data_IF_918383664090
#
_entry.id   IF_918383664090
#
_cell.length_a   1.000
_cell.length_b   1.000
_cell.length_c   1.000
_cell.angle_alpha   90.00
_cell.angle_beta   90.00
_cell.angle_gamma   90.00
#
_symmetry.space_group_name_H-M   'P 1'
#
loop_
_entity.id
_entity.type
_entity.pdbx_description
1 polymer ?
#
# COMPACT_ATOMS: atom_id res chain seq x y z
N UNK A 1 -3.74 22.91 31.62
CA UNK A 1 -2.28 22.74 31.76
C UNK A 1 -1.81 23.32 30.54
N UNK A 2 -0.95 22.19 29.48
CA UNK A 2 -0.81 22.40 28.15
C UNK A 2 -1.21 23.36 27.65
N UNK A 3 -2.76 23.29 27.10
CA UNK A 3 -3.06 25.11 26.48
C UNK A 3 -3.47 25.97 27.33
N UNK A 4 -3.75 26.13 28.70
CA UNK A 4 -3.22 27.55 29.76
C UNK A 4 -2.05 28.27 28.86
N UNK A 5 -0.79 27.30 29.09
CA UNK A 5 0.21 27.51 29.22
C UNK A 5 0.55 28.19 27.66
N UNK A 6 0.37 27.67 26.43
CA UNK A 6 -0.19 28.25 25.13
C UNK A 6 -0.13 28.79 25.04
N UNK A 7 -1.76 29.15 25.59
CA UNK A 7 -2.35 30.75 25.37
C UNK A 7 -1.50 31.72 26.37
N UNK A 8 -1.53 31.60 27.47
CA UNK A 8 -0.41 32.84 27.89
C UNK A 8 0.83 32.59 27.27
N UNK A 9 1.30 32.00 26.19
CA UNK A 9 2.25 32.57 25.66
C UNK A 9 2.47 32.84 24.53
N UNK A 10 1.22 33.24 24.02
CA UNK A 10 1.08 33.33 22.79
C UNK A 10 1.20 32.43 21.53
N UNK A 11 1.23 30.68 21.51
CA UNK A 11 1.76 29.45 21.03
C UNK A 11 0.87 28.67 20.61
N UNK A 12 -0.60 28.99 20.94
CA UNK A 12 -2.15 28.48 20.94
C UNK A 12 -2.45 29.09 19.54
N UNK A 13 -3.06 27.80 18.66
CA UNK A 13 -3.62 28.45 17.42
C UNK A 13 -5.02 27.92 17.17
N UNK A 14 -5.58 28.85 17.39
CA UNK A 14 -7.15 27.81 17.34
C UNK A 14 -8.10 28.33 15.76
N UNK A 15 -7.68 27.40 15.36
CA UNK A 15 -8.12 27.39 13.80
C UNK A 15 -9.67 27.95 13.46
N UNK A 16 -10.73 27.87 14.64
CA UNK A 16 -12.15 28.30 14.34
C UNK A 16 -12.40 29.98 14.74
N UNK A 17 -10.85 30.82 15.08
CA UNK A 17 -10.99 32.40 15.36
C UNK A 17 -9.87 32.59 13.62
N UNK A 18 -10.28 34.03 13.60
CA UNK A 18 -9.54 34.69 12.44
C UNK A 18 -8.20 34.38 13.03
N UNK A 19 -7.89 34.04 12.09
CA UNK A 19 -6.04 33.99 12.22
C UNK A 19 -5.07 35.12 12.22
N UNK A 20 -4.68 35.43 13.20
CA UNK A 20 -3.93 37.09 12.82
C UNK A 20 -3.03 36.25 11.89
N UNK A 21 -2.51 37.38 10.75
CA UNK A 21 -1.52 37.23 9.61
C UNK A 21 -0.16 37.44 10.16
N UNK A 22 0.39 36.02 9.81
CA UNK A 22 1.62 35.94 10.08
C UNK A 22 2.52 36.49 8.81
N UNK A 23 3.44 37.47 9.45
CA UNK A 23 4.32 37.34 8.26
C UNK A 23 5.48 36.43 7.82
N UNK A 24 5.01 35.62 6.74
CA UNK A 24 6.09 34.51 6.78
C UNK A 24 6.86 34.78 5.21
N UNK A 25 7.98 34.74 5.07
CA UNK A 25 8.57 35.33 4.04
C UNK A 25 8.34 35.05 2.24
N UNK A 26 7.35 33.67 2.44
CA UNK A 26 6.98 33.27 1.55
C UNK A 26 5.48 32.72 2.13
N UNK A 27 4.27 33.09 0.88
CA UNK A 27 2.95 32.10 1.17
C UNK A 27 2.87 31.00 0.02
N UNK A 28 2.44 29.64 0.41
CA UNK A 28 2.44 28.46 -0.07
C UNK A 28 0.57 28.31 -0.36
N UNK A 29 -0.04 28.07 -0.93
CA UNK A 29 -1.86 27.14 -0.96
C UNK A 29 -1.56 26.12 -1.91
N UNK A 30 -2.51 25.31 -0.83
CA UNK A 30 -3.01 23.85 -1.25
C UNK A 30 -4.52 24.08 -1.14
N UNK A 31 -5.02 23.55 -2.04
CA UNK A 31 -6.54 23.78 -1.95
C UNK A 31 -6.81 21.78 -1.63
N UNK A 32 -6.89 21.44 -0.60
CA UNK A 32 -7.25 20.02 -0.10
C UNK A 32 -8.38 19.48 -1.16
N UNK A 33 -9.03 19.90 -1.67
CA UNK A 33 -10.22 19.29 -2.49
C UNK A 33 -9.39 18.97 -4.02
N UNK A 34 -8.12 19.25 -4.57
CA UNK A 34 -7.66 18.91 -5.32
C UNK A 34 -6.19 18.39 -5.20
N UNK A 35 -6.01 18.37 -3.75
CA UNK A 35 -4.82 16.92 -3.52
C UNK A 35 -5.00 15.91 -4.16
N UNK A 36 -3.92 15.63 -4.75
CA UNK A 36 -3.91 14.24 -5.21
C UNK A 36 -2.46 13.73 -4.85
N UNK A 37 -1.99 12.90 -3.81
CA UNK A 37 -0.81 11.80 -3.07
C UNK A 37 0.20 12.81 -4.34
N UNK A 38 1.06 13.42 -3.57
CA UNK A 38 2.43 13.55 -4.56
C UNK A 38 3.74 13.16 -3.73
N UNK A 39 3.74 11.67 -4.42
CA UNK A 39 5.36 11.89 -4.64
C UNK A 39 6.30 12.07 -6.35
N UNK A 40 7.15 12.56 -6.35
CA UNK A 40 7.57 12.89 -7.43
C UNK A 40 7.20 12.26 -8.84
N UNK A 41 7.69 10.51 -8.74
CA UNK A 41 6.69 9.77 -9.54
C UNK A 41 5.51 8.85 -9.52
N UNK A 42 4.48 10.03 -9.04
CA UNK A 42 3.21 9.38 -9.11
C UNK A 42 2.62 8.46 -10.25
N UNK A 43 2.31 7.35 -9.97
CA UNK A 43 0.82 7.17 -10.83
C UNK A 43 -0.62 6.93 -10.57
N UNK A 44 -1.50 8.00 -11.40
CA UNK A 44 -3.02 7.08 -10.37
C UNK A 44 -2.70 5.84 -11.02
N UNK A 45 -3.58 5.22 -10.21
CA UNK A 45 -4.07 4.03 -10.06
C UNK A 45 -4.68 3.58 -10.98
N UNK A 46 -5.31 4.14 -11.77
CA UNK A 46 -6.41 3.88 -12.96
C UNK A 46 -5.12 3.53 -13.79
N UNK A 47 -4.32 4.39 -14.33
CA UNK A 47 -3.05 4.35 -14.95
C UNK A 47 -2.07 3.50 -14.39
N UNK A 48 -2.21 3.14 -13.44
CA UNK A 48 -0.91 1.87 -13.19
C UNK A 48 -0.52 0.81 -14.23
N UNK A 49 -1.44 0.52 -14.88
CA UNK A 49 -1.41 -0.66 -15.54
C UNK A 49 -0.58 -0.05 -17.17
N UNK A 50 -0.97 0.91 -17.83
CA UNK A 50 -0.76 1.75 -19.01
C UNK A 50 0.40 2.01 -18.38
N UNK A 51 1.05 2.42 -17.45
CA UNK A 51 2.65 3.29 -16.62
C UNK A 51 3.28 1.89 -16.42
N UNK A 52 3.18 1.02 -16.21
CA UNK A 52 3.61 0.01 -16.07
C UNK A 52 4.49 -0.53 -17.60
N UNK A 53 3.41 -0.91 -18.50
CA UNK A 53 3.54 -1.26 -19.87
C UNK A 53 4.38 -0.30 -20.16
N UNK A 54 4.08 0.58 -20.34
CA UNK A 54 5.19 2.14 -20.60
C UNK A 54 6.98 2.01 -20.15
N UNK A 55 6.87 1.46 -18.72
CA UNK A 55 8.71 1.12 -18.03
C UNK A 55 8.76 -0.17 -18.32
N UNK A 56 8.15 -1.10 -19.22
CA UNK A 56 8.72 -2.24 -19.90
C UNK A 56 9.45 -1.38 -20.99
N UNK A 57 9.21 -0.58 -22.11
CA UNK A 57 9.36 -0.23 -22.91
C UNK A 57 10.59 0.72 -22.98
N UNK A 58 10.23 1.75 -21.78
CA UNK A 58 11.31 2.85 -21.92
C UNK A 58 12.88 2.72 -21.23
N UNK A 59 14.16 3.86 -22.18
CA UNK A 59 15.10 2.82 -21.94
C UNK A 59 15.50 3.22 -20.58
N UNK A 60 16.30 2.23 -20.12
CA UNK A 60 17.00 2.37 -18.43
C UNK A 60 17.13 3.82 -17.59
N UNK A 61 16.11 4.11 -16.63
CA UNK A 61 16.44 4.90 -15.61
C UNK A 61 14.97 5.05 -14.51
N UNK A 62 14.39 5.95 -14.16
CA UNK A 62 13.19 5.80 -12.88
C UNK A 62 12.17 5.38 -13.29
N UNK A 63 11.29 5.72 -14.71
CA UNK A 63 10.54 4.95 -15.58
C UNK A 63 10.82 4.02 -16.19
N UNK A 64 11.46 3.15 -16.28
CA UNK A 64 12.39 2.83 -17.40
C UNK A 64 13.25 1.15 -17.40
N UNK A 65 12.76 0.03 -18.12
CA UNK A 65 13.52 -1.19 -17.68
C UNK A 65 14.31 -1.41 -19.01
N UNK A 66 13.80 -1.11 -20.12
CA UNK A 66 14.50 -1.58 -21.40
C UNK A 66 14.27 -2.72 -21.75
N UNK A 67 12.84 -3.76 -21.39
CA UNK A 67 12.80 -5.15 -21.77
C UNK A 67 12.28 -5.05 -23.22
N UNK A 68 13.25 -6.04 -24.15
CA UNK A 68 12.63 -6.51 -25.80
C UNK A 68 11.32 -6.88 -25.40
N UNK A 69 10.60 -6.62 -26.46
CA UNK A 69 9.19 -6.51 -26.30
C UNK A 69 8.83 -8.20 -26.88
N UNK A 70 9.44 -9.00 -27.07
CA UNK A 70 9.65 -10.87 -27.22
C UNK A 70 9.56 -11.09 -25.60
N UNK A 71 10.34 -10.21 -25.04
CA UNK A 71 10.57 -10.72 -23.53
C UNK A 71 9.70 -10.43 -22.63
N UNK A 72 8.76 -9.40 -23.04
CA UNK A 72 7.73 -8.85 -21.86
C UNK A 72 6.70 -9.84 -21.39
N UNK A 73 6.50 -10.78 -22.38
CA UNK A 73 5.48 -11.92 -21.63
C UNK A 73 5.90 -12.98 -21.24
N UNK A 74 7.28 -12.82 -20.73
CA UNK A 74 8.18 -14.31 -19.96
C UNK A 74 7.41 -14.58 -19.07
N UNK A 75 7.12 -15.69 -18.75
CA UNK A 75 6.70 -16.35 -17.73
C UNK A 75 7.46 -17.37 -16.98
N UNK A 76 8.59 -16.86 -15.95
CA UNK A 76 9.42 -17.79 -15.00
C UNK A 76 8.28 -19.02 -14.18
N UNK A 77 8.45 -20.26 -14.23
CA UNK A 77 7.91 -21.08 -13.82
C UNK A 77 8.57 -21.55 -12.87
N UNK A 78 8.21 -22.34 -11.63
CA UNK A 78 9.33 -22.34 -10.59
C UNK A 78 8.12 -23.43 -9.40
N UNK A 79 9.09 -24.37 -8.76
CA UNK A 79 8.73 -24.97 -7.70
C UNK A 79 8.42 -23.63 -6.29
N UNK A 80 7.34 -23.63 -5.64
CA UNK A 80 7.24 -22.92 -4.45
C UNK A 80 7.08 -24.02 -3.19
N UNK A 81 7.99 -24.67 -2.73
CA UNK A 81 8.09 -25.96 -1.81
C UNK A 81 7.05 -27.11 -1.85
N UNK A 82 6.87 -27.44 -3.05
CA UNK A 82 5.92 -28.53 -3.61
C UNK A 82 4.41 -28.36 -4.49
N UNK A 83 4.60 -26.41 -4.78
CA UNK A 83 3.51 -25.89 -5.46
C UNK A 83 4.04 -25.11 -6.37
N UNK A 84 3.03 -25.96 -7.61
CA UNK A 84 3.73 -24.75 -9.33
C UNK A 84 3.70 -23.34 -9.05
N UNK A 85 4.24 -22.59 -9.29
CA UNK A 85 4.04 -21.25 -8.89
C UNK A 85 4.63 -20.19 -10.97
N UNK A 86 4.72 -18.97 -10.94
CA UNK A 86 4.75 -18.20 -11.89
C UNK A 86 4.57 -16.54 -11.40
N UNK A 87 6.17 -16.50 -11.70
CA UNK A 87 6.41 -15.43 -12.07
C UNK A 87 6.66 -14.50 -13.61
N UNK A 88 5.84 -13.33 -13.19
CA UNK A 88 6.21 -12.62 -14.78
C UNK A 88 6.29 -11.30 -14.25
N UNK A 89 6.80 -10.45 -15.41
CA UNK A 89 7.07 -8.59 -15.31
C UNK A 89 6.42 -8.13 -14.60
N UNK A 90 6.62 -7.86 -13.15
CA UNK A 90 5.48 -7.02 -12.14
C UNK A 90 5.14 -7.57 -11.41
N UNK A 91 5.09 -8.87 -11.16
CA UNK A 91 4.97 -9.89 -10.10
C UNK A 91 5.46 -8.90 -8.48
N UNK A 92 4.22 -8.59 -7.53
CA UNK A 92 4.92 -8.66 -6.56
C UNK A 92 5.64 -9.07 -6.11
N UNK A 93 6.51 -9.57 -5.02
CA UNK A 93 6.98 -10.90 -4.37
C UNK A 93 7.51 -10.13 -2.69
N UNK A 94 7.57 -8.45 -3.10
CA UNK A 94 7.41 -7.98 -1.10
C UNK A 94 5.84 -7.36 -1.15
N UNK A 95 5.21 -7.13 0.06
CA UNK A 95 4.40 -6.69 0.48
C UNK A 95 4.62 -5.83 1.99
N UNK A 96 5.20 -4.83 1.96
CA UNK A 96 5.57 -4.79 3.38
C UNK A 96 4.47 -3.36 3.82
N UNK A 97 3.74 -3.73 4.86
CA UNK A 97 2.92 -2.46 5.55
C UNK A 97 4.27 -2.27 6.91
N UNK A 98 4.86 -0.91 6.91
CA UNK A 98 5.38 -0.66 7.10
C UNK A 98 5.50 1.24 7.32
N UNK A 99 6.92 1.63 8.34
CA UNK A 99 6.55 2.69 8.61
C UNK A 99 5.98 3.90 9.56
N UNK A 100 6.98 4.52 10.23
CA UNK A 100 5.94 5.36 11.19
C UNK A 100 5.28 6.68 10.34
N UNK A 101 5.53 6.91 8.86
CA UNK A 101 4.46 7.65 8.54
C UNK A 101 3.23 7.25 8.26
N UNK A 102 2.96 5.92 8.11
CA UNK A 102 1.41 5.17 7.90
C UNK A 102 0.86 4.30 8.91
N UNK A 103 1.60 3.57 9.81
CA UNK A 103 1.10 3.21 10.39
C UNK A 103 0.73 3.89 12.31
N UNK A 104 1.39 5.44 11.83
CA UNK A 104 0.91 5.97 13.16
C UNK A 104 -0.63 6.39 12.92
N UNK A 105 -1.01 6.78 11.30
CA UNK A 105 -2.38 6.66 10.87
C UNK A 105 -3.43 6.02 11.53
N UNK A 106 -4.07 6.01 12.24
CA UNK A 106 -5.66 4.61 12.62
C UNK A 106 -6.04 4.50 11.65
N UNK A 107 -6.44 5.47 10.90
CA UNK A 107 -7.54 5.19 9.64
C UNK A 107 -7.05 4.35 8.81
N UNK A 108 -6.06 4.01 7.97
CA UNK A 108 -5.79 3.63 7.03
C UNK A 108 -5.23 1.99 7.46
N UNK A 109 -4.68 2.26 8.87
CA UNK A 109 -4.04 0.56 9.25
C UNK A 109 -5.68 0.27 9.52
N UNK A 110 -6.73 0.51 10.17
CA UNK A 110 -8.01 0.16 10.10
C UNK A 110 -8.32 -0.34 8.59
N UNK A 111 -8.64 0.72 7.88
CA UNK A 111 -8.74 0.18 6.31
C UNK A 111 -8.13 -0.90 5.84
N UNK A 112 -6.78 -1.06 6.30
CA UNK A 112 -5.94 -2.31 5.67
C UNK A 112 -6.79 -3.18 6.07
N UNK A 113 -6.73 -3.68 7.49
CA UNK A 113 -7.53 -4.58 8.18
C UNK A 113 -8.94 -4.71 7.81
N UNK A 114 -9.87 -4.17 7.22
CA UNK A 114 -11.19 -4.10 6.56
C UNK A 114 -11.22 -4.67 5.65
N UNK A 115 -9.66 -4.47 4.45
CA UNK A 115 -9.49 -5.17 3.10
C UNK A 115 -9.12 -6.52 3.58
N UNK A 116 -8.21 -6.68 4.17
CA UNK A 116 -8.19 -8.11 4.65
C UNK A 116 -9.51 -9.42 4.97
N UNK A 117 -10.45 -8.35 5.78
CA UNK A 117 -11.88 -8.89 6.18
C UNK A 117 -12.15 -9.27 4.89
N UNK A 118 -12.46 -8.16 4.48
CA UNK A 118 -13.35 -8.70 2.83
C UNK A 118 -12.61 -9.63 1.63
N UNK A 119 -11.30 -9.62 1.48
CA UNK A 119 -10.42 -10.51 1.46
C UNK A 119 -10.87 -11.73 1.74
N UNK A 120 -10.84 -12.34 3.25
CA UNK A 120 -11.09 -13.63 3.67
C UNK A 120 -12.45 -13.97 3.36
N UNK A 121 -13.40 -12.82 3.46
CA UNK A 121 -14.65 -13.18 3.17
C UNK A 121 -15.17 -13.61 2.29
N UNK A 122 -14.08 -13.03 0.90
CA UNK A 122 -14.36 -13.94 -0.30
C UNK A 122 -13.37 -14.88 -0.99
N UNK A 123 -12.92 -15.64 0.01
CA UNK A 123 -12.13 -16.60 0.03
C UNK A 123 -10.73 -16.15 -0.89
N UNK A 124 -10.17 -14.74 -1.20
CA UNK A 124 -9.02 -14.34 -1.41
C UNK A 124 -7.85 -14.76 -0.38
N UNK A 125 -6.74 -15.46 -1.02
CA UNK A 125 -5.36 -15.55 -0.26
C UNK A 125 -4.13 -14.76 -1.08
N UNK A 126 -3.37 -14.20 -0.37
CA UNK A 126 -1.70 -14.09 -0.56
C UNK A 126 -1.38 -14.77 -1.14
N UNK A 127 -0.81 -14.81 -2.70
CA UNK A 127 0.14 -16.02 -3.33
C UNK A 127 1.79 -16.40 -1.93
N UNK A 128 1.63 -17.68 -1.56
CA UNK A 128 2.27 -18.10 -0.57
C UNK A 128 3.87 -17.80 -1.04
N UNK A 129 4.40 -17.09 -2.48
CA UNK A 129 5.19 -16.98 -2.58
C UNK A 129 5.61 -15.27 -2.23
N UNK A 130 4.58 -14.26 -2.15
CA UNK A 130 4.55 -13.21 -1.51
C UNK A 130 4.97 -12.90 -0.40
N UNK A 131 6.54 -12.14 -0.37
CA UNK A 131 6.93 -12.06 1.34
C UNK A 131 5.85 -10.55 1.79
N UNK A 132 5.15 -11.03 2.65
CA UNK A 132 4.18 -9.93 3.26
C UNK A 132 5.02 -9.63 4.93
N UNK A 133 4.64 -8.77 5.39
CA UNK A 133 5.20 -8.03 6.56
C UNK A 133 4.55 -7.32 7.37
N UNK A 134 3.88 -6.93 8.67
CA UNK A 134 3.96 -5.81 9.14
C UNK A 134 4.78 -5.34 10.25
N UNK A 135 4.98 -4.41 9.87
CA UNK A 135 6.20 -3.51 11.04
C UNK A 135 5.71 -2.13 11.86
N UNK A 136 5.37 -2.20 12.90
CA UNK A 136 4.45 -1.32 13.06
C UNK A 136 5.63 -0.13 13.99
N UNK A 137 4.86 1.32 14.20
CA UNK A 137 5.87 2.21 14.73
C UNK A 137 5.71 2.66 16.45
N UNK A 138 4.32 1.59 16.99
CA UNK A 138 4.03 1.66 18.30
C UNK A 138 3.08 0.42 18.57
N UNK A 139 3.52 -0.18 19.53
CA UNK A 139 2.69 -0.68 20.76
C UNK A 139 0.77 -0.42 20.28
N UNK A 140 0.51 1.04 20.20
CA UNK A 140 -1.28 1.31 20.10
C UNK A 140 -1.39 0.81 19.14
N UNK A 141 -0.83 0.73 17.78
CA UNK A 141 -1.23 0.49 16.57
C UNK A 141 -1.71 -1.60 16.76
N UNK A 142 -0.64 -2.26 17.46
CA UNK A 142 -1.49 -3.48 17.39
C UNK A 142 -2.36 -3.89 18.12
N UNK A 143 -2.80 -2.66 19.58
CA UNK A 143 -4.01 -2.56 20.85
C UNK A 143 -4.91 -2.55 19.78
N UNK A 144 -5.26 -1.56 18.95
CA UNK A 144 -6.67 -0.85 18.25
C UNK A 144 -7.11 -2.12 17.71
N UNK A 145 -5.73 -2.60 16.37
CA UNK A 145 -6.05 -4.32 15.44
C UNK A 145 -6.54 -4.87 15.73
N UNK A 146 -5.98 -5.06 17.32
CA UNK A 146 -6.92 -6.66 17.81
C UNK A 146 -7.60 -6.46 18.92
N UNK A 147 -8.33 -5.20 19.06
CA UNK A 147 -9.39 -5.01 19.80
C UNK A 147 -10.72 -5.10 18.66
N UNK A 148 -10.57 -4.12 17.15
CA UNK A 148 -11.37 -4.14 16.53
C UNK A 148 -11.36 -5.54 15.78
N UNK A 149 -10.74 -6.87 15.81
CA UNK A 149 -10.78 -7.93 15.69
C UNK A 149 -10.22 -8.18 14.02
N UNK A 150 -9.30 -7.03 13.76
CA UNK A 150 -8.97 -6.83 12.32
C UNK A 150 -7.61 -7.91 12.11
N UNK A 151 -6.48 -8.11 13.17
CA UNK A 151 -5.50 -8.19 13.55
C UNK A 151 -5.54 -9.92 13.12
N UNK A 152 -6.59 -10.26 12.77
CA UNK A 152 -6.44 -12.10 12.41
C UNK A 152 -6.78 -12.61 10.99
N UNK A 153 -7.54 -11.51 10.47
CA UNK A 153 -7.46 -11.35 9.15
C UNK A 153 -6.44 -11.06 8.12
N UNK A 154 -5.44 -9.77 8.75
CA UNK A 154 -4.13 -9.46 8.38
C UNK A 154 -3.36 -10.67 8.43
N UNK A 155 -2.99 -11.33 9.71
CA UNK A 155 -2.43 -12.52 9.83
C UNK A 155 -2.62 -13.71 8.73
N UNK A 156 -4.30 -14.06 8.37
CA UNK A 156 -4.47 -14.53 7.32
C UNK A 156 -3.97 -14.54 6.20
N UNK A 157 -3.89 -13.50 5.74
CA UNK A 157 -3.26 -12.65 4.40
C UNK A 157 -1.65 -13.21 4.14
N UNK A 158 -0.75 -13.43 5.89
CA UNK A 158 0.76 -13.55 5.68
C UNK A 158 0.83 -12.24 6.33
N UNK A 159 0.34 -10.79 7.01
CA UNK A 159 0.51 -9.59 7.16
C UNK A 159 1.11 -9.71 8.72
N UNK A 160 1.74 -10.81 9.29
CA UNK A 160 2.21 -10.85 11.30
C UNK A 160 2.73 -10.06 11.37
N UNK A 161 2.66 -9.53 12.57
CA UNK A 161 2.90 -8.57 13.15
C UNK A 161 4.51 -9.27 13.30
N UNK A 162 5.66 -8.31 12.83
CA UNK A 162 6.87 -8.74 13.26
C UNK A 162 7.89 -8.10 14.08
N UNK A 163 8.02 -6.99 14.24
CA UNK A 163 8.72 -6.79 14.91
C UNK A 163 8.02 -4.90 14.74
N UNK A 164 8.22 -3.79 16.20
CA UNK A 164 8.43 -2.75 15.95
C UNK A 164 9.40 -2.14 15.39
N UNK A 165 9.82 -1.20 15.02
CA UNK A 165 10.97 -1.00 14.04
C UNK A 165 10.79 -0.10 12.96
N UNK A 166 12.11 0.26 11.74
CA UNK A 166 11.99 0.85 10.76
C UNK A 166 11.73 -0.60 9.78
N UNK A 167 12.61 -1.76 9.96
CA UNK A 167 12.15 -2.65 9.02
C UNK A 167 12.58 -2.50 7.50
N UNK A 168 11.62 -3.01 6.51
CA UNK A 168 11.72 -3.05 5.09
C UNK A 168 11.80 -1.56 4.68
N UNK A 169 11.35 -0.35 5.46
CA UNK A 169 11.37 0.65 5.56
C UNK A 169 13.01 1.17 5.29
N UNK A 170 13.66 0.68 5.48
CA UNK A 170 15.24 1.39 6.20
C UNK A 170 16.16 0.13 5.01
N UNK A 171 15.43 -1.08 4.11
CA UNK A 171 16.33 -1.73 3.04
C UNK A 171 16.62 -3.40 4.19
N UNK A 172 15.53 -3.17 5.28
CA UNK A 172 16.18 -4.45 6.26
C UNK A 172 14.80 -5.45 5.85
N UNK A 173 14.41 -5.38 4.71
CA UNK A 173 13.34 -6.36 4.33
C UNK A 173 13.96 -8.27 3.75
N UNK A 174 15.34 -8.60 4.71
CA UNK A 174 15.58 -9.76 4.64
C UNK A 174 15.82 -10.58 3.00
N UNK A 175 15.86 -12.20 2.94
CA UNK A 175 15.94 -12.64 2.26
C UNK A 175 14.75 -12.95 1.45
N UNK A 176 14.21 -12.72 0.26
CA UNK A 176 13.86 -13.66 -0.14
C UNK A 176 13.68 -15.38 -0.19
N UNK A 177 12.90 -16.41 -0.33
CA UNK A 177 12.97 -17.49 -0.66
C UNK A 177 13.53 -17.98 -1.75
N UNK A 178 14.81 -18.57 -1.73
CA UNK A 178 15.58 -19.23 -2.71
C UNK A 178 14.87 -19.55 -3.85
N UNK A 179 14.04 -20.45 -4.36
CA UNK A 179 13.24 -20.72 -5.31
C UNK A 179 12.68 -19.17 -5.90
N UNK A 180 12.48 -18.14 -5.26
CA UNK A 180 11.76 -17.01 -5.57
C UNK A 180 13.07 -16.13 -6.41
N UNK A 181 14.31 -16.18 -5.61
CA UNK A 181 14.97 -15.65 -5.95
C UNK A 181 15.67 -15.80 -7.04
N UNK A 182 15.97 -17.06 -7.16
CA UNK A 182 16.62 -18.40 -8.50
C UNK A 182 15.59 -17.34 -9.66
N UNK A 183 14.06 -17.74 -9.13
CA UNK A 183 13.27 -17.56 -10.32
C UNK A 183 13.27 -16.17 -11.05
N UNK A 184 13.80 -15.04 -10.23
CA UNK A 184 13.76 -13.71 -10.52
C UNK A 184 14.93 -13.40 -11.48
N UNK A 185 16.50 -14.24 -10.71
CA UNK A 185 17.38 -13.87 -11.47
C UNK A 185 17.89 -14.62 -12.31
N UNK A 186 17.68 -15.67 -12.38
CA UNK A 186 18.07 -16.63 -13.77
C UNK A 186 16.96 -16.92 -15.03
N UNK A 187 15.85 -15.59 -14.83
CA UNK A 187 14.80 -15.45 -15.85
C UNK A 187 14.88 -13.63 -16.29
N UNK A 188 15.82 -13.27 -15.27
CA UNK A 188 15.75 -11.28 -15.72
C UNK A 188 14.40 -11.17 -15.44
N UNK A 189 13.71 -11.85 -14.57
CA UNK A 189 12.16 -11.00 -14.19
C UNK A 189 11.81 -9.23 -13.65
N UNK A 190 11.46 -8.27 -14.03
CA UNK A 190 11.58 -7.45 -13.16
C UNK A 190 10.35 -7.44 -12.34
N UNK A 191 10.80 -8.09 -10.95
CA UNK A 191 10.02 -8.27 -9.52
C UNK A 191 9.85 -7.16 -9.00
N UNK A 192 8.55 -6.56 -8.44
CA UNK A 192 7.96 -5.61 -7.76
C UNK A 192 7.92 -5.76 -6.66
N UNK A 193 7.88 -4.43 -5.84
CA UNK A 193 7.98 -4.38 -4.26
C UNK A 193 6.72 -3.28 -4.38
N UNK A 194 6.09 -3.37 -3.19
CA UNK A 194 4.53 -2.85 -3.37
C UNK A 194 4.66 -2.19 -1.52
N UNK A 195 4.56 -0.95 -0.65
CA UNK A 195 5.34 -0.75 0.53
C UNK A 195 4.80 0.53 0.76
N UNK A 196 4.19 0.27 2.18
CA UNK A 196 3.61 1.95 2.73
C UNK A 196 4.45 2.58 3.36
N UNK A 197 5.62 2.91 2.44
CA UNK A 197 7.17 3.59 3.25
C UNK A 197 6.66 5.26 2.29
N UNK A 198 7.76 5.61 2.71
CA UNK A 198 8.14 7.30 1.70
C UNK A 198 9.29 7.59 0.75
N UNK A 199 9.54 6.25 0.51
CA UNK A 199 11.01 6.38 -0.26
C UNK A 199 11.15 5.08 -1.15
N UNK A 200 11.21 4.76 -2.72
CA UNK A 200 11.40 3.56 -3.34
C UNK A 200 12.42 3.68 -4.13
N UNK A 201 13.69 4.42 -3.76
CA UNK A 201 15.07 3.93 -4.93
C UNK A 201 14.91 2.32 -5.07
N UNK A 202 15.81 2.24 -6.01
CA UNK A 202 16.34 0.69 -6.94
C UNK A 202 16.90 0.25 -5.62
N UNK A 203 17.15 -0.64 -5.56
CA UNK A 203 18.32 -1.59 -4.76
C UNK A 203 18.13 -1.22 -2.95
N UNK A 204 17.54 0.09 -2.60
CA UNK A 204 16.98 0.35 -1.30
C UNK A 204 15.77 -0.60 -0.47
N UNK A 205 14.87 -1.22 -1.25
CA UNK A 205 13.96 -1.72 -0.73
C UNK A 205 15.02 -3.64 -0.57
N UNK A 206 15.09 -4.10 -1.96
CA UNK A 206 15.60 -5.10 -1.99
C UNK A 206 15.82 -5.17 -3.12
N UNK A 207 17.78 -6.09 -3.27
CA UNK A 207 18.55 -6.42 -4.45
C UNK A 207 17.58 -6.67 -5.91
N UNK A 208 16.95 -7.96 -5.41
CA UNK A 208 15.96 -8.52 -6.04
C UNK A 208 15.04 -7.62 -6.82
N UNK A 209 14.34 -6.66 -6.53
CA UNK A 209 13.08 -5.85 -6.57
C UNK A 209 13.37 -4.20 -7.12
N UNK A 210 13.73 -4.55 -8.27
CA UNK A 210 13.62 -3.37 -9.60
C UNK A 210 12.89 -2.42 -9.52
N UNK A 211 11.58 -2.96 -9.64
CA UNK A 211 10.12 -2.06 -9.52
C UNK A 211 9.83 -1.73 -8.36
N UNK A 212 9.85 -0.66 -7.17
CA UNK A 212 8.79 -0.50 -5.82
C UNK A 212 8.33 0.88 -5.90
N UNK A 213 6.87 0.47 -5.45
CA UNK A 213 5.87 1.06 -5.43
C UNK A 213 5.63 1.50 -3.69
N UNK A 214 5.31 3.17 -3.70
CA UNK A 214 5.06 3.50 -2.65
C UNK A 214 3.09 3.62 -2.46
N UNK A 215 2.28 2.60 -1.56
CA UNK A 215 1.34 2.78 -1.11
C UNK A 215 0.41 2.74 0.18
N UNK A 216 -0.94 3.17 -0.19
CA UNK A 216 -1.47 2.90 1.18
C UNK A 216 -1.24 1.91 1.95
N UNK A 217 -1.32 1.37 3.37
CA UNK A 217 -1.79 0.22 3.78
C UNK A 217 -2.87 -0.68 3.13
N UNK A 218 -4.01 -0.16 2.52
CA UNK A 218 -4.43 -0.72 2.47
C UNK A 218 -4.44 -1.52 0.93
N UNK A 219 -3.53 -0.25 0.38
CA UNK A 219 -3.58 -1.15 -1.21
C UNK A 219 -2.31 -1.84 -0.97
N UNK A 220 -1.47 -1.79 -0.28
CA UNK A 220 -0.21 -2.40 0.09
C UNK A 220 -1.16 -3.98 0.32
N UNK A 221 -2.40 -4.41 1.06
CA UNK A 221 -3.11 -5.50 0.77
C UNK A 221 -3.65 -6.03 0.00
N UNK A 222 -4.08 -4.99 -0.75
CA UNK A 222 -4.99 -5.19 -2.42
C UNK A 222 -3.50 -5.61 -3.34
N UNK A 223 -2.76 -5.22 -4.07
CA UNK A 223 -1.38 -5.37 -4.64
C UNK A 223 -0.97 -7.09 -4.08
N UNK A 224 -0.95 -7.42 -2.82
CA UNK A 224 -0.51 -8.99 -2.43
C UNK A 224 -1.53 -9.86 -3.00
N UNK A 225 -2.70 -9.58 -2.24
CA UNK A 225 -3.56 -10.39 -3.17
C UNK A 225 -3.78 -10.39 -4.42
N UNK A 226 -3.40 -9.55 -5.34
CA UNK A 226 -3.59 -9.19 -6.78
C UNK A 226 -2.28 -10.39 -7.51
N UNK A 227 -1.07 -10.03 -6.22
CA UNK A 227 0.24 -10.63 -7.12
C UNK A 227 0.92 -9.70 -7.97
N UNK A 228 0.23 -9.05 -8.67
CA UNK A 228 0.89 -8.37 -9.82
C UNK A 228 0.47 -6.54 -9.60
N UNK A 229 1.54 -5.70 -10.15
CA UNK A 229 1.38 -4.48 -10.03
C UNK A 229 0.40 -3.87 -11.36
N UNK A 230 0.30 -4.80 -12.22
CA UNK A 230 -0.65 -5.07 -13.44
C UNK A 230 -1.63 -5.61 -12.86
N UNK A 231 -2.93 -5.22 -12.27
CA UNK A 231 -3.82 -5.13 -11.62
C UNK A 231 -4.80 -6.06 -12.41
N UNK A 232 -5.71 -7.18 -12.77
CA UNK A 232 -6.22 -7.42 -14.00
C UNK A 232 -7.83 -7.20 -13.38
N UNK A 233 -8.72 -6.53 -14.49
CA UNK A 233 -10.17 -5.98 -14.06
C UNK A 233 -10.93 -7.03 -13.08
N UNK A 234 -10.57 -7.77 -12.64
CA UNK A 234 -11.10 -9.13 -11.81
C UNK A 234 -10.83 -8.30 -10.45
N UNK A 235 -10.32 -7.67 -10.10
CA UNK A 235 -9.34 -7.04 -9.13
C UNK A 235 -10.64 -5.66 -8.72
N UNK A 236 -10.71 -4.88 -9.78
CA UNK A 236 -11.48 -3.72 -9.84
C UNK A 236 -12.76 -3.29 -9.06
N UNK A 237 -13.24 -4.15 -8.48
CA UNK A 237 -14.26 -4.85 -7.39
C UNK A 237 -13.52 -4.29 -5.77
N UNK A 238 -12.22 -4.99 -5.42
CA UNK A 238 -11.55 -4.78 -4.22
C UNK A 238 -11.02 -2.93 -4.39
N UNK A 239 -10.37 -2.45 -5.35
CA UNK A 239 -9.90 -1.35 -5.34
C UNK A 239 -11.26 -0.45 -5.42
N UNK A 240 -12.48 -0.48 -5.82
CA UNK A 240 -13.77 0.50 -5.65
C UNK A 240 -13.97 0.42 -4.22
N UNK A 241 -13.78 -0.30 -3.96
CA UNK A 241 -14.31 -0.48 -2.16
C UNK A 241 -13.29 0.43 -1.64
N UNK A 242 -12.16 0.11 -2.16
CA UNK A 242 -11.03 0.88 -1.54
C UNK A 242 -11.31 2.75 -1.88
N UNK A 243 -11.69 3.06 -3.42
CA UNK A 243 -11.65 4.23 -3.76
C UNK A 243 -13.45 4.76 -3.21
N UNK A 244 -14.07 3.75 -2.79
CA UNK A 244 -15.66 4.56 -2.09
C UNK A 244 -15.46 4.87 -0.53
N UNK A 245 -14.18 3.58 0.18
CA UNK A 245 -14.40 4.35 1.27
C UNK A 245 -12.95 5.15 2.04
N UNK A 246 -12.47 5.34 0.95
CA UNK A 246 -11.40 6.44 1.51
C UNK A 246 -11.55 7.86 1.36
N UNK A 247 -12.04 8.09 0.07
CA UNK A 247 -12.97 9.92 0.09
C UNK A 247 -13.86 9.79 1.58
N UNK A 248 -14.94 9.34 1.86
CA UNK A 248 -15.33 8.96 3.20
C UNK A 248 -14.75 9.12 4.82
N UNK A 249 -13.49 8.40 4.77
CA UNK A 249 -12.68 8.62 5.36
C UNK A 249 -11.47 9.83 6.18
N UNK A 250 -11.52 10.50 4.87
CA UNK A 250 -10.94 11.56 4.95
C UNK A 250 -11.57 13.37 5.36
N UNK A 251 -13.61 12.98 4.97
CA UNK A 251 -14.34 13.68 5.23
C UNK A 251 -14.92 13.20 6.30
N UNK A 252 -15.01 12.96 6.98
CA UNK A 252 -16.79 12.04 7.86
C UNK A 252 -16.24 11.87 8.91
N UNK A 253 -16.03 12.38 9.84
CA UNK A 253 -16.21 12.29 11.42
C UNK A 253 -17.33 12.75 11.33
N UNK A 254 -18.27 12.23 11.66
CA UNK A 254 -19.82 12.85 11.76
C UNK A 254 -20.71 12.03 10.47
N UNK A 255 -21.07 10.69 10.39
CA UNK A 255 -22.28 10.49 10.37
C UNK A 255 -22.75 8.73 10.49
N UNK A 256 -23.00 8.50 11.32
CA UNK A 256 -23.28 7.13 11.21
C UNK A 256 -24.00 5.90 10.42
N UNK A 257 -24.74 7.10 9.36
CA UNK A 257 -25.47 6.53 8.68
C UNK A 257 -25.40 5.71 7.26
N UNK A 258 -24.32 5.92 6.88
CA UNK A 258 -24.06 5.51 5.44
C UNK A 258 -23.35 3.61 5.28
N UNK A 259 -23.36 3.05 6.35
CA UNK A 259 -22.90 1.37 6.35
C UNK A 259 -24.21 1.08 6.15
N UNK A 260 -25.43 1.25 6.03
CA UNK A 260 -26.46 0.18 5.97
C UNK A 260 -26.73 0.51 4.28
N UNK A 261 -26.19 1.49 3.66
CA UNK A 261 -27.19 1.67 2.09
C UNK A 261 -26.16 1.08 1.31
N UNK A 262 -24.95 1.08 1.34
CA UNK A 262 -24.40 0.13 0.59
C UNK A 262 -24.09 -1.31 0.71
N UNK A 263 -24.62 -1.81 1.83
CA UNK A 263 -24.38 -3.62 2.18
C UNK A 263 -26.01 -3.90 1.08
N UNK A 264 -26.72 -3.07 0.93
CA UNK A 264 -28.06 -3.44 0.13
C UNK A 264 -27.74 -3.45 -1.24
N UNK A 265 -26.60 -2.76 -1.83
CA UNK A 265 -26.52 -2.92 -3.19
C UNK A 265 -25.52 -4.06 -3.56
N UNK A 266 -24.62 -4.62 -2.63
CA UNK A 266 -23.98 -5.75 -2.96
C UNK A 266 -24.71 -6.78 -3.07
N UNK A 267 -25.72 -7.03 -2.26
CA UNK A 267 -26.74 -8.58 -2.20
C UNK A 267 -27.39 -8.59 -3.35
N UNK A 268 -27.85 -7.44 -4.27
CA UNK A 268 -28.21 -7.60 -5.38
C UNK A 268 -27.68 -7.38 -6.53
N UNK A 269 -26.48 -8.02 -6.73
CA UNK A 269 -25.56 -8.36 -8.00
C UNK A 269 -25.04 -9.71 -7.84
N UNK A 270 -25.95 -10.29 -7.67
CA UNK A 270 -26.65 -11.77 -7.84
C UNK A 270 -27.78 -12.04 -8.40
N UNK A 271 -28.16 -11.16 -9.66
CA UNK A 271 -29.07 -12.38 -10.64
C UNK A 271 -28.50 -11.38 -12.15
#
# INVERSE_FOLDING_TARGET
>A
MIEAYLRANKLFVDYNEPQQDKAYSSYLELNLDEVRTIPHDRVPLKEMKSDWHSCLDNKVGFKGFAIPKEAQGKVAKFDFHGQPAELKHGSVVIAAITSCTNTSNPSVMLGAGLVAKKAHDLGLKVKPWVKTSLALGSGVVTKYLLQSGLQKYLNEQGFNFVRFGCTTCIGNSGDLDESVASAISENDIVASAVLSRNRNFEGRVHPLTRANYLASPPLVVAYALAGTVCMPNSFKCLLYVIYEWFPVFVFSIFSCCLIFVIASKIINAKD
#
